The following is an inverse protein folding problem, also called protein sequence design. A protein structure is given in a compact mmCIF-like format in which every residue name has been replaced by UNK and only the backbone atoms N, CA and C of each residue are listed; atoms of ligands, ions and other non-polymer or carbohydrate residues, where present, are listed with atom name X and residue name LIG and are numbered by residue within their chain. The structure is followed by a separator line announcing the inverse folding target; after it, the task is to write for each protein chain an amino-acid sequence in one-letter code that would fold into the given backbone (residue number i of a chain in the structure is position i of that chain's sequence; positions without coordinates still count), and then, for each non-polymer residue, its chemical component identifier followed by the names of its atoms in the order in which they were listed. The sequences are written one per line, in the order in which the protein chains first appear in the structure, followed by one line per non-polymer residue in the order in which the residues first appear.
data_IF_199560158673
#
_entry.id   IF_199560158673
#
_cell.length_a   1.000
_cell.length_b   1.000
_cell.length_c   1.000
_cell.angle_alpha   90.00
_cell.angle_beta   90.00
_cell.angle_gamma   90.00
#
_symmetry.space_group_name_H-M   'P 1'
#
loop_
_entity.id
_entity.type
_entity.pdbx_description
1 polymer ?
#
# COMPACT_ATOMS: atom_id res chain seq x y z
N UNK A 1 -19.42 35.17 -46.85
CA UNK A 1 -20.60 36.16 -47.53
C UNK A 1 -21.43 35.96 -45.80
N UNK A 2 -21.08 37.13 -44.85
CA UNK A 2 -21.89 38.17 -44.86
C UNK A 2 -23.27 37.67 -43.60
N UNK A 3 -23.42 38.29 -42.66
CA UNK A 3 -23.39 39.59 -41.80
C UNK A 3 -23.93 39.29 -40.16
N UNK A 4 -23.10 39.78 -39.46
CA UNK A 4 -22.94 40.87 -38.93
C UNK A 4 -24.42 41.51 -38.34
N UNK A 5 -24.18 41.66 -36.72
CA UNK A 5 -24.87 42.93 -35.93
C UNK A 5 -26.27 43.63 -35.74
N UNK A 6 -26.14 43.45 -34.24
CA UNK A 6 -26.36 44.56 -33.73
C UNK A 6 -26.85 44.58 -32.08
N UNK A 7 -25.95 44.91 -30.89
CA UNK A 7 -26.34 45.80 -30.50
C UNK A 7 -27.28 46.94 -30.06
N UNK A 8 -27.20 47.10 -28.65
CA UNK A 8 -27.40 48.19 -28.03
C UNK A 8 -29.05 48.92 -27.23
N UNK A 9 -28.67 49.24 -26.22
CA UNK A 9 -29.22 49.87 -25.61
C UNK A 9 -30.92 50.12 -24.69
N UNK A 10 -30.96 49.84 -23.71
CA UNK A 10 -31.71 50.88 -22.86
C UNK A 10 -30.80 50.89 -21.27
N UNK A 11 -30.97 52.24 -21.27
CA UNK A 11 -30.31 53.01 -20.66
C UNK A 11 -31.67 54.00 -20.59
N UNK A 12 -32.01 54.24 -19.17
CA UNK A 12 -32.59 55.48 -18.56
C UNK A 12 -33.68 55.59 -17.56
N UNK A 13 -33.22 56.55 -16.27
CA UNK A 13 -33.81 57.46 -15.26
C UNK A 13 -35.23 56.86 -14.86
N UNK A 14 -34.86 57.36 -13.38
CA UNK A 14 -35.81 57.45 -12.18
C UNK A 14 -35.88 57.52 -11.65
N UNK A 15 -35.28 58.96 -11.09
CA UNK A 15 -35.23 60.30 -9.95
C UNK A 15 -35.50 59.26 -8.00
N UNK A 16 -34.59 59.72 -7.63
CA UNK A 16 -34.77 60.37 -5.82
C UNK A 16 -36.14 60.43 -5.48
N UNK A 17 -36.24 59.99 -3.83
CA UNK A 17 -36.30 61.04 -2.84
C UNK A 17 -35.65 60.66 -1.25
N UNK A 18 -35.24 61.43 -0.63
CA UNK A 18 -34.44 61.39 0.31
C UNK A 18 -35.17 60.68 1.28
N UNK A 19 -34.76 59.99 2.65
CA UNK A 19 -34.93 60.40 4.01
C UNK A 19 -33.96 60.08 4.74
N UNK A 20 -33.76 60.82 5.60
CA UNK A 20 -32.15 60.57 6.74
C UNK A 20 -33.26 59.61 7.62
N UNK A 21 -32.05 58.48 8.21
CA UNK A 21 -32.39 58.14 9.80
C UNK A 21 -30.77 57.59 10.05
N UNK A 22 -30.07 58.96 10.96
CA UNK A 22 -29.24 58.45 11.63
C UNK A 22 -29.26 57.17 12.77
N UNK A 23 -28.50 56.15 12.32
CA UNK A 23 -28.13 54.86 13.57
C UNK A 23 -27.02 54.75 13.24
N UNK A 24 -26.19 54.86 14.53
CA UNK A 24 -24.65 54.60 14.63
C UNK A 24 -25.17 52.91 15.14
N UNK A 25 -24.36 52.21 14.60
CA UNK A 25 -24.00 50.92 14.58
C UNK A 25 -22.56 50.63 14.57
N UNK A 26 -21.76 50.51 15.84
CA UNK A 26 -20.35 50.14 16.23
C UNK A 26 -19.97 49.28 15.43
N UNK A 27 -18.90 49.19 14.21
CA UNK A 27 -18.20 47.82 13.90
C UNK A 27 -17.85 47.05 14.35
N UNK A 28 -18.51 45.98 14.17
CA UNK A 28 -17.55 44.86 15.39
C UNK A 28 -16.97 43.97 14.19
N UNK A 29 -15.63 44.39 13.71
CA UNK A 29 -15.07 43.62 12.57
C UNK A 29 -14.85 41.94 13.67
N UNK A 30 -15.82 41.26 13.00
CA UNK A 30 -15.46 39.84 13.45
C UNK A 30 -14.79 39.29 12.41
N UNK A 31 -13.28 39.50 12.60
CA UNK A 31 -12.16 38.80 12.07
C UNK A 31 -12.23 36.93 12.05
N UNK A 32 -13.25 36.41 11.07
CA UNK A 32 -13.40 35.06 11.12
C UNK A 32 -11.80 34.56 10.65
N UNK A 33 -11.18 34.08 11.53
CA UNK A 33 -10.04 33.54 11.32
C UNK A 33 -10.67 32.08 11.13
N UNK A 34 -10.69 31.68 9.87
CA UNK A 34 -10.81 30.18 9.00
C UNK A 34 -9.64 29.15 9.70
N UNK A 35 -9.52 28.82 10.52
CA UNK A 35 -8.44 27.51 10.82
C UNK A 35 -8.70 26.77 10.09
N UNK A 36 -8.12 26.71 8.77
CA UNK A 36 -7.57 25.61 7.93
C UNK A 36 -6.78 24.47 8.83
N UNK A 37 -7.92 23.89 9.49
CA UNK A 37 -7.05 22.22 10.39
C UNK A 37 -6.71 21.64 8.63
N UNK A 38 -5.24 21.94 7.94
CA UNK A 38 -4.49 21.22 7.76
C UNK A 38 -4.62 20.07 8.34
N UNK A 39 -4.87 18.60 8.26
CA UNK A 39 -4.83 17.10 8.50
C UNK A 39 -3.97 16.78 8.07
N UNK A 40 -2.67 16.99 8.56
CA UNK A 40 -1.19 16.78 8.25
C UNK A 40 -1.12 15.12 7.94
N UNK A 41 -1.40 14.42 6.65
CA UNK A 41 -0.91 13.09 6.17
C UNK A 41 0.07 12.64 7.10
N UNK A 42 0.29 12.35 8.16
CA UNK A 42 1.35 11.43 9.16
C UNK A 42 1.73 10.60 7.78
N UNK A 43 3.47 10.90 7.81
CA UNK A 43 3.93 9.95 7.39
C UNK A 43 4.42 8.50 7.98
N UNK A 44 3.88 7.54 7.83
CA UNK A 44 3.83 6.01 8.38
C UNK A 44 5.52 6.19 8.92
N UNK A 45 5.63 6.24 10.52
CA UNK A 45 7.20 6.19 10.81
C UNK A 45 7.81 4.98 10.45
N UNK A 46 7.58 3.73 9.94
CA UNK A 46 7.73 2.90 8.86
C UNK A 46 8.46 3.12 7.46
N UNK A 47 8.23 4.53 7.63
CA UNK A 47 9.21 5.07 5.73
C UNK A 47 10.41 5.91 6.33
N UNK A 48 10.31 6.32 7.27
CA UNK A 48 11.66 6.84 7.83
C UNK A 48 12.98 6.10 7.57
N UNK A 49 13.22 4.53 7.41
CA UNK A 49 13.87 3.60 7.17
C UNK A 49 14.26 3.79 5.70
N UNK A 50 15.27 3.95 5.58
CA UNK A 50 16.30 3.98 4.58
C UNK A 50 17.33 2.86 4.37
N UNK A 51 17.15 2.12 4.86
CA UNK A 51 18.17 0.96 5.11
C UNK A 51 17.11 -0.61 5.64
N UNK A 52 17.30 -1.50 5.49
CA UNK A 52 17.17 -2.66 6.52
C UNK A 52 17.37 -3.15 7.75
N UNK A 53 16.51 -2.98 8.64
CA UNK A 53 16.84 -3.71 10.23
C UNK A 53 17.67 -4.83 10.10
N UNK A 54 19.16 -4.65 10.57
CA UNK A 54 20.26 -5.83 10.58
C UNK A 54 19.66 -6.75 11.96
N UNK A 55 19.80 -8.39 11.33
CA UNK A 55 19.44 -9.41 12.39
C UNK A 55 19.38 -10.35 11.11
N UNK A 56 19.45 -11.95 11.70
CA UNK A 56 18.62 -12.72 11.05
C UNK A 56 17.18 -12.51 10.53
N UNK A 57 17.15 -12.72 9.06
CA UNK A 57 16.16 -12.56 8.56
C UNK A 57 15.02 -13.01 9.63
N UNK A 58 13.86 -12.48 9.97
CA UNK A 58 12.57 -12.89 10.27
C UNK A 58 11.44 -12.28 10.08
N UNK A 59 10.41 -12.83 9.52
CA UNK A 59 8.72 -12.15 9.13
C UNK A 59 8.65 -12.23 10.55
N UNK A 60 8.03 -10.94 11.11
CA UNK A 60 7.26 -10.68 12.39
C UNK A 60 5.67 -10.59 12.50
N UNK A 61 4.90 -10.98 13.01
CA UNK A 61 3.30 -10.72 13.36
C UNK A 61 2.89 -11.30 12.15
N UNK A 62 1.21 -10.54 11.94
CA UNK A 62 1.20 -10.28 10.79
C UNK A 62 1.25 -9.50 9.60
N UNK A 63 0.98 -10.35 8.73
CA UNK A 63 1.01 -9.26 6.66
C UNK A 63 0.30 -7.97 6.92
N UNK A 64 -0.63 -7.85 7.42
CA UNK A 64 -1.32 -6.15 7.94
C UNK A 64 -0.90 -6.19 9.53
N UNK A 65 -0.04 -6.64 10.19
CA UNK A 65 0.28 -6.28 11.34
C UNK A 65 1.40 -6.78 11.93
N UNK A 66 2.33 -6.09 10.93
CA UNK A 66 3.99 -6.94 11.38
C UNK A 66 4.66 -5.82 10.50
N UNK A 67 6.49 -6.78 10.72
CA UNK A 67 7.56 -6.33 10.11
C UNK A 67 8.58 -6.98 9.88
N UNK A 68 9.87 -6.46 8.95
CA UNK A 68 10.66 -7.41 8.71
C UNK A 68 12.14 -7.40 9.25
N UNK A 69 12.88 -8.30 9.85
CA UNK A 69 14.50 -8.17 10.12
C UNK A 69 15.33 -8.47 9.26
N UNK A 70 16.22 -8.31 9.00
CA UNK A 70 17.25 -8.97 7.70
C UNK A 70 16.35 -9.18 6.62
N UNK A 71 15.48 -7.94 6.13
CA UNK A 71 15.23 -7.58 4.83
C UNK A 71 15.98 -7.52 3.37
N UNK A 72 15.98 -8.34 2.65
CA UNK A 72 16.95 -7.89 1.47
C UNK A 72 15.67 -7.14 0.26
N UNK A 73 16.77 -6.32 -0.04
CA UNK A 73 16.10 -5.59 -1.61
C UNK A 73 15.82 -6.88 -3.01
N UNK A 74 14.78 -6.36 -3.80
CA UNK A 74 14.54 -6.93 -4.98
C UNK A 74 15.59 -6.18 -5.93
N UNK A 75 16.93 -7.37 -6.14
CA UNK A 75 17.59 -6.29 -7.05
C UNK A 75 16.60 -5.34 -8.72
N UNK A 76 16.81 -4.24 -8.98
CA UNK A 76 16.19 -3.38 -9.67
C UNK A 76 16.37 -3.79 -11.20
N UNK A 77 17.23 -4.43 -11.53
CA UNK A 77 17.53 -5.18 -12.64
C UNK A 77 17.59 -6.83 -12.48
N UNK A 78 16.56 -6.80 -12.96
CA UNK A 78 16.45 -8.83 -13.22
C UNK A 78 15.74 -9.09 -14.54
N UNK A 79 16.50 -10.82 -14.77
CA UNK A 79 16.29 -11.46 -15.93
C UNK A 79 14.99 -12.07 -15.86
N UNK A 80 13.91 -11.79 -17.03
CA UNK A 80 12.46 -11.54 -16.61
C UNK A 80 11.19 -11.11 -15.77
N UNK A 81 12.13 -10.56 -15.21
CA UNK A 81 10.62 -9.06 -14.34
C UNK A 81 11.23 -7.56 -15.15
N UNK A 82 10.79 -6.75 -14.48
CA UNK A 82 10.81 -5.40 -14.39
C UNK A 82 10.14 -4.75 -13.21
N UNK A 83 11.51 -4.30 -12.38
CA UNK A 83 11.07 -3.85 -11.34
C UNK A 83 10.51 -2.24 -11.58
N UNK A 84 9.24 -2.07 -10.85
CA UNK A 84 8.65 -0.48 -11.14
C UNK A 84 8.38 0.08 -9.91
N UNK A 85 8.56 1.39 -9.93
CA UNK A 85 8.41 2.59 -8.53
C UNK A 85 9.43 2.38 -7.51
N UNK A 86 10.48 1.87 -8.02
CA UNK A 86 11.85 1.62 -7.25
C UNK A 86 11.97 3.01 -6.30
N UNK A 87 11.55 4.45 -6.67
CA UNK A 87 11.89 5.69 -5.83
C UNK A 87 10.99 5.51 -4.32
N UNK A 88 9.71 4.28 -4.44
CA UNK A 88 8.68 4.20 -3.49
C UNK A 88 9.94 3.67 -2.59
N UNK A 89 10.59 2.75 -2.18
CA UNK A 89 11.50 2.03 -1.30
C UNK A 89 10.32 1.16 -1.22
N UNK A 90 9.50 0.40 -2.43
CA UNK A 90 8.66 -0.65 -2.00
C UNK A 90 9.29 -1.99 -2.44
N UNK A 91 10.56 -2.39 -2.42
CA UNK A 91 11.05 -3.57 -3.04
C UNK A 91 12.13 -4.28 -2.34
N UNK A 92 11.53 -4.19 -0.77
CA UNK A 92 12.03 -5.04 0.04
C UNK A 92 11.26 -6.19 0.40
N UNK A 93 12.24 -7.29 0.91
CA UNK A 93 11.29 -8.37 1.62
C UNK A 93 12.35 -9.30 2.37
N UNK A 94 11.63 -10.50 3.12
CA UNK A 94 12.24 -11.39 3.50
C UNK A 94 13.10 -12.24 2.35
N UNK A 95 14.13 -13.03 2.78
CA UNK A 95 15.00 -13.72 1.83
C UNK A 95 14.01 -14.36 1.03
N UNK A 96 13.29 -14.96 1.33
CA UNK A 96 12.23 -16.71 0.63
C UNK A 96 11.27 -15.56 -0.50
N UNK A 97 11.21 -14.10 -0.18
CA UNK A 97 10.36 -13.56 -1.24
C UNK A 97 11.22 -13.33 -2.24
N UNK A 98 12.27 -12.62 -1.87
CA UNK A 98 13.32 -12.55 -3.12
C UNK A 98 13.32 -13.99 -3.89
N UNK A 99 14.10 -14.65 -3.51
CA UNK A 99 14.28 -15.67 -3.73
C UNK A 99 12.91 -16.41 -4.70
N UNK A 100 11.65 -16.36 -4.28
CA UNK A 100 10.41 -16.66 -5.15
C UNK A 100 10.03 -15.52 -6.10
N UNK A 101 10.39 -14.13 -6.13
CA UNK A 101 10.18 -13.69 -7.30
C UNK A 101 11.25 -13.67 -8.60
N UNK A 102 12.90 -14.03 -8.04
CA UNK A 102 13.40 -14.91 -8.86
C UNK A 102 13.29 -16.04 -9.60
N UNK A 103 12.82 -17.35 -8.50
CA UNK A 103 12.36 -18.65 -9.13
C UNK A 103 11.05 -18.61 -10.24
N UNK A 104 10.20 -17.56 -10.22
CA UNK A 104 8.99 -17.20 -10.71
C UNK A 104 9.51 -16.47 -11.76
N UNK A 105 10.43 -15.13 -11.89
CA UNK A 105 10.75 -15.03 -13.41
C UNK A 105 11.38 -16.12 -14.43
N UNK A 106 12.60 -17.27 -13.41
CA UNK A 106 13.04 -18.14 -14.44
C UNK A 106 12.39 -19.10 -15.00
N UNK A 107 11.47 -19.37 -14.33
CA UNK A 107 10.37 -20.29 -14.95
C UNK A 107 8.96 -19.60 -15.95
N UNK A 108 8.94 -18.29 -15.61
CA UNK A 108 8.27 -17.55 -16.46
C UNK A 108 8.74 -17.82 -17.67
N UNK A 109 10.30 -16.72 -17.76
CA UNK A 109 11.49 -17.02 -19.03
C UNK A 109 11.17 -18.69 -19.82
N UNK A 110 11.47 -19.58 -18.96
CA UNK A 110 11.48 -20.84 -19.33
C UNK A 110 10.00 -21.15 -20.32
N UNK A 111 9.23 -20.56 -19.34
CA UNK A 111 7.39 -20.98 -20.55
C UNK A 111 7.51 -19.79 -21.04
N UNK A 112 8.38 -18.84 -22.31
CA UNK A 112 8.55 -18.26 -23.53
C UNK A 112 7.51 -17.06 -23.07
N UNK A 113 7.75 -16.58 -21.50
CA UNK A 113 6.33 -15.65 -21.12
C UNK A 113 7.27 -14.24 -21.10
N UNK A 114 6.64 -13.25 -22.09
CA UNK A 114 7.88 -11.93 -21.42
C UNK A 114 7.93 -11.41 -19.91
N UNK A 115 8.80 -10.44 -19.67
CA UNK A 115 9.11 -9.73 -18.44
C UNK A 115 7.81 -9.26 -17.55
N UNK A 116 7.45 -9.91 -16.96
CA UNK A 116 6.04 -9.68 -15.95
C UNK A 116 7.07 -8.35 -14.99
N UNK A 117 5.78 -7.29 -14.32
CA UNK A 117 5.87 -5.78 -14.00
C UNK A 117 6.07 -6.60 -12.07
N UNK A 118 6.77 -5.99 -11.46
CA UNK A 118 6.62 -6.27 -9.93
C UNK A 118 6.91 -4.96 -9.43
N UNK A 119 5.58 -5.22 -8.65
CA UNK A 119 5.49 -3.84 -7.99
C UNK A 119 5.41 -3.31 -6.45
N UNK A 120 4.79 -3.19 -5.54
CA UNK A 120 4.96 -2.69 -4.50
C UNK A 120 5.30 -4.29 -3.66
N UNK A 121 6.54 -4.34 -2.82
CA UNK A 121 6.92 -5.14 -1.84
C UNK A 121 6.85 -4.72 -0.55
N UNK A 122 7.46 -5.11 0.38
CA UNK A 122 7.47 -4.14 1.67
C UNK A 122 8.71 -2.67 1.90
N UNK A 123 8.57 -1.74 2.73
CA UNK A 123 9.78 -1.27 3.15
C UNK A 123 10.90 -2.15 3.53
N UNK A 124 11.92 -1.26 3.73
CA UNK A 124 13.33 -1.95 4.24
C UNK A 124 12.84 -2.44 5.34
N UNK A 125 12.64 -1.90 6.64
CA UNK A 125 12.22 -2.49 7.65
C UNK A 125 10.73 -3.65 8.09
N UNK A 126 9.65 -2.92 6.59
CA UNK A 126 8.44 -3.70 6.78
C UNK A 126 7.66 -2.72 7.24
N UNK A 127 6.54 -3.14 7.98
CA UNK A 127 5.47 -1.85 8.79
C UNK A 127 4.49 -1.20 7.29
N UNK A 128 3.53 -0.59 7.94
CA UNK A 128 2.64 0.21 7.58
C UNK A 128 2.95 0.50 6.95
N UNK A 129 2.61 0.91 5.24
CA UNK A 129 2.61 1.93 4.90
C UNK A 129 1.29 2.91 4.23
N UNK A 130 1.85 4.36 4.50
CA UNK A 130 0.97 5.70 4.48
C UNK A 130 -0.27 5.62 3.63
N UNK A 131 -0.06 5.22 2.61
CA UNK A 131 -1.17 4.55 1.93
C UNK A 131 -1.43 3.47 1.37
N UNK A 132 -2.40 2.99 0.37
CA UNK A 132 -2.60 2.04 -0.60
C UNK A 132 -2.73 1.09 0.03
N UNK A 133 -1.97 -0.13 0.21
CA UNK A 133 -2.06 -1.47 0.66
C UNK A 133 -2.30 -1.54 2.27
N UNK A 134 -3.12 -2.18 2.96
CA UNK A 134 -2.93 -2.93 4.65
C UNK A 134 -2.53 -3.54 4.86
N UNK A 135 -1.44 -4.20 3.75
CA UNK A 135 -0.91 -5.77 4.39
C UNK A 135 0.71 -5.50 3.63
N UNK A 136 1.52 -6.15 2.86
CA UNK A 136 2.81 -6.70 2.89
C UNK A 136 4.02 -5.81 4.10
N UNK A 137 3.13 -5.97 5.40
CA UNK A 137 4.02 -5.43 6.49
C UNK A 137 5.27 -6.26 6.70
N UNK A 138 5.40 -7.19 6.96
CA UNK A 138 6.10 -8.51 6.90
C UNK A 138 7.15 -8.92 6.50
N UNK A 139 7.04 -8.27 4.95
CA UNK A 139 8.42 -8.97 4.22
C UNK A 139 7.78 -9.89 3.02
N UNK A 140 5.95 -10.50 3.23
CA UNK A 140 5.74 -11.79 2.77
C UNK A 140 4.71 -11.73 2.05
N UNK A 141 4.75 -10.20 1.35
CA UNK A 141 3.57 -9.73 0.20
C UNK A 141 4.61 -9.30 -0.99
N UNK A 142 4.17 -9.56 -2.41
CA UNK A 142 4.80 -9.14 -3.78
C UNK A 142 3.23 -8.92 -4.50
N UNK A 143 3.23 -7.74 -5.37
CA UNK A 143 2.28 -7.20 -6.33
C UNK A 143 2.66 -7.50 -7.68
N UNK A 144 2.35 -8.46 -8.18
CA UNK A 144 2.53 -8.36 -9.68
C UNK A 144 1.63 -8.35 -10.71
N UNK A 145 2.16 -7.12 -11.21
CA UNK A 145 1.16 -6.78 -12.75
C UNK A 145 0.76 -7.39 -13.74
N UNK A 146 -0.37 -7.71 -13.66
CA UNK A 146 -0.69 -8.58 -15.11
C UNK A 146 -0.53 -7.74 -16.29
N UNK A 147 1.17 -7.45 -16.37
CA UNK A 147 1.20 -6.67 -17.44
C UNK A 147 2.89 -6.76 -17.97
N UNK A 148 3.12 -7.48 -19.15
CA UNK A 148 4.43 -7.92 -19.58
C UNK A 148 5.40 -6.74 -20.09
N UNK A 149 6.65 -6.98 -20.56
CA UNK A 149 7.56 -5.94 -21.42
C UNK A 149 8.34 -7.19 -22.55
N UNK A 150 8.18 -6.79 -23.12
CA UNK A 150 8.77 -7.54 -24.56
C UNK A 150 10.13 -6.98 -24.60
N UNK A 151 10.29 -6.04 -24.79
CA UNK A 151 11.51 -4.80 -24.47
C UNK A 151 11.94 -4.24 -23.27
N UNK A 152 12.86 -3.99 -22.94
CA UNK A 152 13.05 -2.87 -21.51
C UNK A 152 12.53 -1.27 -21.60
N UNK A 153 11.96 -1.44 -20.17
CA UNK A 153 11.83 -0.53 -19.93
C UNK A 153 12.13 0.92 -20.04
N UNK A 154 11.98 1.97 -20.18
CA UNK A 154 12.50 3.73 -19.75
C UNK A 154 12.04 3.96 -18.48
N UNK A 155 12.94 4.71 -17.85
CA UNK A 155 13.18 4.81 -16.41
C UNK A 155 11.94 5.78 -16.48
N UNK A 156 10.91 6.19 -17.30
CA UNK A 156 9.74 7.15 -17.18
C UNK A 156 8.58 6.03 -17.20
N UNK A 157 8.92 5.25 -17.52
CA UNK A 157 7.59 4.01 -17.60
C UNK A 157 8.02 3.24 -16.50
N UNK A 158 9.05 2.93 -15.55
CA UNK A 158 9.55 2.49 -14.48
C UNK A 158 8.68 3.04 -13.23
N UNK A 159 9.28 4.24 -13.61
CA UNK A 159 8.39 5.69 -12.46
C UNK A 159 7.36 5.30 -12.25
N UNK A 160 6.55 6.13 -13.48
CA UNK A 160 5.23 6.45 -13.47
C UNK A 160 4.19 5.34 -14.25
N UNK A 161 4.55 4.52 -13.87
CA UNK A 161 3.82 3.21 -14.89
C UNK A 161 2.30 3.43 -14.87
N UNK A 162 1.65 3.18 -15.79
CA UNK A 162 0.26 3.44 -16.00
C UNK A 162 -0.75 2.04 -15.30
N UNK A 163 -1.61 2.27 -14.26
CA UNK A 163 -2.30 0.83 -14.31
C UNK A 163 -3.98 1.09 -14.71
N UNK A 164 -3.82 -0.58 -15.63
CA UNK A 164 -4.30 -0.21 -16.74
C UNK A 164 -5.59 -1.57 -16.55
N UNK A 165 -6.59 -1.33 -15.85
CA UNK A 165 -7.76 -2.62 -15.47
C UNK A 165 -8.33 -3.34 -16.06
N UNK A 166 -8.08 -4.55 -15.68
CA UNK A 166 -8.50 -5.64 -16.85
C UNK A 166 -9.72 -6.15 -16.57
N UNK A 167 -10.34 -5.17 -15.86
CA UNK A 167 -12.21 -5.52 -15.43
C UNK A 167 -12.97 -5.08 -15.84
N UNK A 168 -14.05 -5.47 -16.60
CA UNK A 168 -15.11 -4.85 -16.79
C UNK A 168 -16.12 -4.20 -15.64
N UNK A 169 -16.46 -3.79 -14.44
CA UNK A 169 -16.33 -3.79 -13.10
C UNK A 169 -18.69 -3.90 -13.28
N UNK A 170 -19.00 -3.05 -14.59
CA UNK A 170 -20.54 -3.24 -14.66
C UNK A 170 -21.18 -4.82 -15.13
N UNK A 171 -20.09 -5.52 -15.71
CA UNK A 171 -20.38 -6.88 -16.31
C UNK A 171 -20.06 -8.07 -15.06
N UNK A 172 -19.00 -7.12 -14.90
CA UNK A 172 -17.65 -8.28 -13.58
C UNK A 172 -17.13 -9.60 -14.25
N UNK A 173 -17.15 -8.95 -15.53
CA UNK A 173 -15.86 -9.69 -16.74
C UNK A 173 -14.78 -9.49 -16.81
N UNK A 174 -13.68 -9.89 -17.27
CA UNK A 174 -12.81 -9.63 -17.97
C UNK A 174 -12.55 -8.64 -19.10
N UNK A 175 -11.61 -7.81 -19.47
CA UNK A 175 -12.13 -7.38 -20.62
C UNK A 175 -11.21 -7.91 -21.40
N UNK A 176 -11.88 -8.83 -22.82
CA UNK A 176 -11.42 -9.84 -23.71
C UNK A 176 -10.55 -8.85 -24.71
N UNK A 177 -10.48 -7.91 -25.20
CA UNK A 177 -9.28 -6.95 -25.69
C UNK A 177 -8.41 -7.00 -24.75
N UNK A 178 -8.17 -7.32 -23.43
CA UNK A 178 -7.31 -6.72 -22.53
C UNK A 178 -6.20 -8.03 -22.30
N UNK A 179 -7.37 -9.27 -22.07
CA UNK A 179 -6.91 -10.56 -21.34
C UNK A 179 -5.85 -11.24 -22.39
N UNK A 180 -4.95 -11.60 -21.81
CA UNK A 180 -3.75 -12.07 -22.24
C UNK A 180 -4.02 -13.96 -21.74
N UNK A 181 -3.78 -14.59 -22.43
CA UNK A 181 -3.56 -16.21 -21.93
C UNK A 181 -2.49 -16.53 -21.09
N UNK A 182 -1.38 -15.72 -21.68
CA UNK A 182 -0.05 -15.27 -20.37
C UNK A 182 -0.49 -15.34 -19.37
N UNK A 183 -1.10 -13.98 -18.79
CA UNK A 183 -1.82 -13.84 -17.91
C UNK A 183 -2.03 -14.86 -16.73
N UNK A 184 -2.93 -16.00 -17.36
CA UNK A 184 -3.03 -17.56 -16.77
C UNK A 184 -2.32 -18.11 -16.30
N UNK A 185 -1.11 -18.08 -17.55
CA UNK A 185 -0.06 -18.89 -17.24
C UNK A 185 1.05 -18.40 -15.69
N UNK A 186 1.25 -16.86 -16.11
CA UNK A 186 2.04 -16.27 -15.10
C UNK A 186 1.09 -16.65 -13.56
N UNK A 187 -0.06 -16.46 -13.36
CA UNK A 187 -0.43 -16.67 -12.17
C UNK A 187 -0.83 -18.48 -12.06
N UNK A 188 -0.65 -19.28 -12.47
CA UNK A 188 -0.36 -20.94 -12.92
C UNK A 188 1.07 -21.19 -11.89
N UNK A 189 1.83 -20.69 -12.54
CA UNK A 189 3.48 -20.77 -12.72
C UNK A 189 3.50 -19.97 -10.79
N UNK A 190 3.33 -18.90 -10.93
CA UNK A 190 2.73 -18.05 -8.73
C UNK A 190 2.65 -19.20 -8.38
N UNK A 191 1.24 -19.65 -8.50
CA UNK A 191 0.41 -20.53 -7.33
C UNK A 191 1.40 -21.69 -6.81
N UNK A 192 1.95 -22.41 -8.48
CA UNK A 192 2.45 -23.81 -8.23
C UNK A 192 3.81 -23.57 -7.40
N UNK A 193 4.18 -22.48 -7.10
CA UNK A 193 5.30 -22.38 -5.86
C UNK A 193 5.13 -23.05 -4.86
N UNK A 194 5.79 -23.87 -3.75
CA UNK A 194 5.03 -24.60 -2.67
C UNK A 194 5.27 -23.69 -1.89
N UNK A 195 6.02 -22.60 -1.15
CA UNK A 195 5.87 -21.18 -0.50
C UNK A 195 5.01 -20.12 -0.33
N UNK A 196 4.50 -20.45 -1.70
CA UNK A 196 2.85 -19.58 -2.16
C UNK A 196 1.89 -20.22 -0.86
N UNK A 197 1.27 -19.56 -0.22
CA UNK A 197 0.40 -19.62 1.05
C UNK A 197 -1.08 -19.39 -0.34
N UNK A 198 -0.91 -18.35 -0.57
CA UNK A 198 -2.00 -17.43 -1.37
C UNK A 198 -1.84 -16.39 -2.07
N UNK A 199 -2.89 -16.36 -3.57
CA UNK A 199 -2.38 -15.18 -4.26
C UNK A 199 -3.96 -14.58 -4.28
N UNK A 200 -4.34 -13.13 -4.13
CA UNK A 200 -5.57 -12.27 -3.90
C UNK A 200 -4.90 -12.09 -5.88
N UNK A 201 -6.73 -12.15 -6.77
CA UNK A 201 -6.78 -11.11 -7.94
C UNK A 201 -8.38 -11.08 -7.62
N UNK A 202 -8.94 -9.76 -8.64
CA UNK A 202 -10.25 -9.83 -8.81
C UNK A 202 -11.23 -11.16 -8.92
N UNK A 203 -12.30 -10.97 -8.50
CA UNK A 203 -13.49 -11.92 -8.59
C UNK A 203 -13.75 -12.30 -10.37
N UNK A 204 -13.66 -11.28 -11.32
CA UNK A 204 -13.93 -11.19 -12.79
C UNK A 204 -12.66 -12.28 -13.28
N UNK A 205 -11.34 -11.97 -12.75
CA UNK A 205 -10.39 -12.57 -13.17
C UNK A 205 -10.42 -14.01 -12.36
N UNK A 206 -10.21 -14.16 -10.85
CA UNK A 206 -10.65 -15.73 -10.63
C UNK A 206 -11.74 -16.31 -11.53
N UNK A 207 -12.82 -15.82 -11.97
CA UNK A 207 -14.37 -16.64 -12.57
C UNK A 207 -12.85 -16.59 -14.34
N UNK A 208 -12.50 -16.02 -14.76
CA UNK A 208 -11.77 -16.11 -16.54
C UNK A 208 -10.69 -17.32 -15.75
N UNK A 209 -9.80 -17.54 -14.75
CA UNK A 209 -9.17 -18.13 -14.19
C UNK A 209 -9.77 -20.02 -14.52
N UNK A 210 -10.98 -19.83 -14.03
CA UNK A 210 -12.04 -21.21 -13.36
C UNK A 210 -12.83 -21.55 -14.66
N UNK A 211 -12.97 -20.38 -15.85
CA UNK A 211 -13.14 -20.80 -16.85
C UNK A 211 -12.25 -21.66 -17.76
N UNK A 212 -11.17 -20.57 -17.95
CA UNK A 212 -9.71 -20.92 -19.12
C UNK A 212 -9.54 -22.55 -19.17
N UNK A 213 -9.57 -22.61 -17.75
CA UNK A 213 -8.91 -24.26 -17.28
C UNK A 213 -9.73 -24.98 -16.69
N UNK A 214 -10.98 -25.22 -17.32
CA UNK A 214 -12.21 -25.93 -17.22
C UNK A 214 -11.73 -27.34 -17.85
N UNK A 215 -11.62 -28.72 -17.39
CA UNK A 215 -11.38 -29.63 -17.85
C UNK A 215 -9.70 -30.10 -17.67
N UNK A 216 -8.86 -29.15 -17.33
CA UNK A 216 -7.34 -29.41 -16.75
C UNK A 216 -7.21 -29.51 -15.40
N UNK A 217 -6.09 -30.10 -15.00
CA UNK A 217 -5.72 -29.99 -13.55
C UNK A 217 -5.37 -28.65 -13.25
N UNK A 218 -6.08 -28.16 -12.44
CA UNK A 218 -6.41 -26.83 -11.63
C UNK A 218 -6.37 -27.16 -9.84
N UNK A 219 -5.62 -27.62 -9.44
CA UNK A 219 -5.33 -28.02 -7.93
C UNK A 219 -4.85 -26.85 -7.30
N UNK A 220 -3.75 -26.00 -8.24
CA UNK A 220 -3.18 -24.83 -8.03
C UNK A 220 -4.20 -23.37 -7.84
N UNK A 221 -5.15 -23.76 -8.38
CA UNK A 221 -6.82 -22.53 -8.54
C UNK A 221 -6.90 -22.05 -6.70
N UNK A 222 -6.71 -23.42 -6.29
CA UNK A 222 -7.17 -23.47 -4.33
C UNK A 222 -6.60 -22.19 -4.01
N UNK A 223 -4.78 -21.86 -4.84
CA UNK A 223 -4.56 -20.57 -3.56
C UNK A 223 -4.72 -19.46 -4.49
N UNK A 224 -5.22 -18.96 -5.02
CA UNK A 224 -5.78 -18.28 -5.91
C UNK A 224 -7.52 -18.06 -5.31
N UNK A 225 -7.18 -16.34 -4.22
CA UNK A 225 -8.51 -16.35 -3.67
C UNK A 225 -9.03 -15.06 -4.58
N UNK A 226 -10.39 -14.97 -4.37
CA UNK A 226 -10.99 -13.67 -4.91
C UNK A 226 -10.92 -12.21 -4.03
N UNK A 227 -10.40 -11.23 -4.32
CA UNK A 227 -10.22 -10.49 -3.98
C UNK A 227 -10.65 -9.10 -4.13
N UNK A 228 -11.54 -7.60 -3.38
CA UNK A 228 -11.90 -6.66 -4.06
C UNK A 228 -10.20 -5.88 -4.26
N UNK A 229 -10.76 -5.21 -5.53
CA UNK A 229 -9.53 -4.64 -6.11
C UNK A 229 -9.14 -5.61 -6.95
N UNK A 230 -7.50 -5.74 -6.92
CA UNK A 230 -6.42 -6.13 -7.74
C UNK A 230 -7.23 -6.91 -8.95
N UNK A 231 -7.60 -5.84 -9.88
CA UNK A 231 -8.28 -5.86 -11.51
C UNK A 231 -6.93 -5.73 -12.48
N UNK A 232 -5.87 -5.03 -11.94
CA UNK A 232 -4.59 -5.00 -12.76
C UNK A 232 -2.98 -5.75 -12.26
N UNK A 233 -3.49 -6.75 -11.36
CA UNK A 233 -2.78 -7.25 -10.45
C UNK A 233 -2.83 -8.40 -9.76
N UNK A 234 -2.35 -9.10 -8.87
CA UNK A 234 -1.85 -10.46 -8.44
C UNK A 234 -1.10 -9.80 -7.05
N UNK A 235 -2.16 -10.26 -6.32
CA UNK A 235 -1.04 -9.73 -5.11
C UNK A 235 -0.89 -11.06 -4.49
N UNK A 236 0.53 -11.47 -4.24
CA UNK A 236 1.32 -13.29 -3.82
C UNK A 236 1.82 -13.02 -2.53
N UNK A 237 1.19 -13.84 -1.53
CA UNK A 237 1.75 -13.92 -0.47
C UNK A 237 2.67 -15.29 -0.16
N UNK A 238 3.29 -15.27 0.54
CA UNK A 238 4.07 -16.71 1.13
C UNK A 238 3.64 -16.55 2.26
N UNK A 239 3.83 -18.58 2.88
CA UNK A 239 3.64 -19.02 3.83
C UNK A 239 4.88 -18.25 4.74
N UNK A 240 4.64 -18.38 5.90
CA UNK A 240 5.64 -17.99 6.83
C UNK A 240 6.86 -18.65 6.26
N UNK A 241 8.02 -18.44 6.83
CA UNK A 241 9.18 -18.64 6.35
C UNK A 241 9.58 -19.83 7.70
N UNK A 242 10.65 -20.65 7.59
CA UNK A 242 11.13 -21.78 8.72
C UNK A 242 12.24 -20.38 9.12
N UNK A 243 12.12 -20.41 10.82
CA UNK A 243 12.97 -19.93 11.49
C UNK A 243 12.60 -18.46 11.58
N UNK A 244 11.32 -17.90 11.10
CA UNK A 244 10.52 -16.52 11.55
C UNK A 244 9.42 -17.31 12.83
N UNK A 245 9.83 -17.48 13.84
CA UNK A 245 8.78 -18.01 14.95
C UNK A 245 7.87 -16.84 15.53
N UNK A 246 8.15 -15.60 15.26
CA UNK A 246 7.16 -14.53 15.65
C UNK A 246 6.06 -14.30 14.69
N UNK A 247 6.62 -15.21 12.66
CA UNK A 247 5.01 -14.84 11.74
C UNK A 247 4.18 -15.67 12.27
N UNK A 248 2.96 -15.34 12.23
CA UNK A 248 1.63 -15.37 11.92
C UNK A 248 1.16 -15.55 10.48
N UNK A 249 0.93 -17.40 10.38
CA UNK A 249 0.46 -17.47 9.63
C UNK A 249 -1.13 -17.44 9.46
N UNK A 250 -1.57 -17.30 8.28
CA UNK A 250 -3.07 -17.40 7.64
C UNK A 250 -3.25 -18.98 7.50
N UNK A 251 -4.76 -19.18 7.90
CA UNK A 251 -5.17 -19.94 7.94
C UNK A 251 -5.21 -20.80 6.70
N UNK A 252 -4.94 -22.16 5.79
CA UNK A 252 -4.67 -22.40 4.90
C UNK A 252 -6.23 -22.41 3.88
N UNK A 253 -5.92 -21.87 2.81
CA UNK A 253 -7.67 -21.66 2.08
C UNK A 253 -8.23 -23.17 1.82
N UNK A 254 -9.83 -23.37 2.00
CA UNK A 254 -10.46 -24.77 1.66
C UNK A 254 -9.72 -24.95 1.21
N UNK A 255 -10.76 -26.67 1.36
CA UNK A 255 -10.61 -27.71 0.05
C UNK A 255 -10.91 -27.39 -1.26
N UNK A 256 -10.64 -28.55 -2.17
CA UNK A 256 -11.45 -27.61 -3.90
C UNK A 256 -10.50 -26.14 -4.58
N UNK A 257 -11.00 -25.71 -5.74
CA UNK A 257 -10.06 -25.01 -6.37
C UNK A 257 -10.42 -23.70 -6.20
N UNK A 258 -12.13 -23.16 -5.21
CA UNK A 258 -12.50 -21.47 -5.46
C UNK A 258 -13.45 -21.59 -6.23
N UNK A 259 -13.86 -22.27 -7.17
CA UNK A 259 -14.09 -21.65 -8.30
C UNK A 259 -16.21 -22.12 -8.16
N UNK A 260 -16.44 -22.39 -6.85
CA UNK A 260 -18.03 -22.51 -6.66
C UNK A 260 -18.62 -21.65 -5.89
N UNK A 261 -19.16 -21.93 -4.76
CA UNK A 261 -19.92 -21.21 -4.14
C UNK A 261 -18.84 -19.58 -3.59
N UNK A 262 -18.48 -19.77 -3.05
CA UNK A 262 -17.38 -18.51 -2.91
C UNK A 262 -16.79 -17.78 -3.36
N UNK A 263 -16.61 -18.26 -5.00
CA UNK A 263 -16.68 -17.29 -6.40
C UNK A 263 -17.99 -16.54 -6.38
N UNK A 264 -18.83 -17.60 -6.44
CA UNK A 264 -20.22 -17.04 -7.10
C UNK A 264 -20.63 -15.57 -5.88
N UNK A 265 -20.45 -16.21 -4.72
CA UNK A 265 -20.69 -14.99 -3.38
C UNK A 265 -20.34 -13.76 -4.06
N UNK A 266 -19.15 -13.33 -4.61
CA UNK A 266 -18.14 -12.46 -4.70
C UNK A 266 -18.34 -11.83 -6.29
N UNK A 267 -18.93 -12.63 -6.99
CA UNK A 267 -19.58 -11.75 -8.27
C UNK A 267 -21.68 -11.75 -8.01
N UNK A 268 -22.30 -11.72 -7.27
CA UNK A 268 -23.41 -11.45 -7.04
C UNK A 268 -23.09 -9.86 -6.63
N UNK A 269 -24.34 -9.36 -7.38
CA UNK A 269 -24.34 -8.08 -7.42
C UNK A 269 -25.03 -7.40 -5.45
N UNK A 270 -24.49 -6.51 -5.24
CA UNK A 270 -24.82 -6.00 -3.70
C UNK A 270 -26.58 -6.05 -3.47
N UNK A 271 -26.81 -7.32 -2.67
CA UNK A 271 -28.57 -7.27 -2.29
C UNK A 271 -28.85 -6.09 -2.07
N UNK A 272 -29.59 -4.97 -2.94
CA UNK A 272 -29.96 -3.59 -2.16
C UNK A 272 -31.44 -4.22 -1.51
N UNK A 273 -31.11 -4.78 -0.28
CA UNK A 273 -32.63 -4.83 0.62
C UNK A 273 -32.76 -3.33 0.83
N UNK A 274 -33.98 -3.35 0.35
CA UNK A 274 -35.23 -1.97 0.01
C UNK A 274 -35.60 -2.28 1.69
N UNK A 275 -34.66 -1.48 2.59
CA UNK A 275 -35.31 -1.37 3.85
C UNK A 275 -36.58 -0.45 4.02
N UNK A 276 -37.69 -0.71 3.63
CA UNK A 276 -39.17 -0.19 3.90
C UNK A 276 -38.72 0.22 5.61
N UNK A 277 -38.19 0.80 5.65
CA UNK A 277 -38.25 1.45 7.13
C UNK A 277 -37.44 2.77 7.48
N UNK A 278 -37.83 3.41 8.25
CA UNK A 278 -37.05 5.20 8.66
C UNK A 278 -35.68 4.36 9.07
N UNK A 279 -34.68 5.13 8.49
CA UNK A 279 -33.54 4.68 8.40
C UNK A 279 -33.04 4.62 10.13
N UNK A 280 -33.00 3.84 11.00
CA UNK A 280 -32.47 3.61 12.49
C UNK A 280 -31.08 4.35 12.23
N UNK A 281 -31.01 6.16 12.78
CA UNK A 281 -29.99 6.31 12.91
C UNK A 281 -28.75 5.39 13.68
N UNK A 282 -27.89 4.80 13.00
CA UNK A 282 -26.90 3.69 13.81
C UNK A 282 -25.92 4.52 14.44
N UNK A 283 -25.68 4.57 14.98
CA UNK A 283 -24.46 5.34 16.15
C UNK A 283 -23.44 5.21 15.15
N UNK A 284 -22.70 6.32 14.64
CA UNK A 284 -21.13 6.15 13.66
C UNK A 284 -20.30 5.07 14.60
N UNK A 285 -20.28 4.00 14.17
CA UNK A 285 -19.42 2.88 14.79
C UNK A 285 -17.71 3.67 14.70
N UNK A 286 -17.45 4.15 16.15
CA UNK A 286 -15.91 4.46 16.40
C UNK A 286 -15.27 3.62 15.61
N UNK A 287 -14.30 4.39 14.51
CA UNK A 287 -12.92 3.15 14.06
C UNK A 287 -12.35 2.55 15.08
N UNK A 288 -12.42 0.53 15.02
CA UNK A 288 -11.52 0.19 16.13
C UNK A 288 -10.43 0.28 15.70
N UNK A 289 -9.71 1.02 17.11
CA UNK A 289 -8.09 1.08 16.96
C UNK A 289 -7.34 -0.04 16.59
N UNK A 290 -6.32 0.22 15.93
CA UNK A 290 -5.56 -1.20 14.80
C UNK A 290 -4.92 -1.89 16.32
N UNK A 291 -4.80 -3.18 16.16
CA UNK A 291 -4.28 -4.23 16.70
C UNK A 291 -2.72 -3.99 17.51
N UNK A 292 -2.29 -3.85 18.62
CA UNK A 292 -1.33 -3.10 18.80
C UNK A 292 0.16 -4.04 17.86
N UNK A 293 0.70 -3.13 17.90
CA UNK A 293 2.25 -3.79 16.91
C UNK A 293 2.17 -5.19 17.82
N UNK A 294 3.04 -6.49 17.07
CA UNK A 294 3.97 -7.23 18.00
C UNK A 294 5.38 -6.30 18.54
N UNK A 295 5.73 -7.34 20.01
CA UNK A 295 6.23 -6.59 20.87
C UNK A 295 8.00 -6.27 19.95
N UNK A 296 8.25 -7.30 18.91
CA UNK A 296 9.44 -7.03 18.18
C UNK A 296 9.46 -5.59 17.46
N UNK A 297 8.18 -5.38 17.06
CA UNK A 297 8.16 -4.61 15.81
C UNK A 297 8.38 -2.99 16.64
N UNK A 298 7.84 -2.94 17.97
CA UNK A 298 7.83 -2.22 18.64
C UNK A 298 9.26 -1.75 19.06
N UNK A 299 10.22 -2.42 19.60
CA UNK A 299 11.46 -2.74 19.55
C UNK A 299 12.20 -2.04 18.30
N UNK A 300 11.95 -2.42 17.14
CA UNK A 300 12.47 -1.76 16.02
C UNK A 300 11.96 -0.65 15.51
N UNK A 301 10.87 0.07 15.83
CA UNK A 301 10.45 1.43 15.88
C UNK A 301 11.42 2.25 16.84
N UNK A 302 11.02 1.94 17.97
CA UNK A 302 11.79 2.70 19.25
C UNK A 302 13.24 3.00 18.98
N UNK A 303 13.85 1.69 18.19
CA UNK A 303 15.50 2.16 17.89
C UNK A 303 15.46 3.01 17.31
N UNK A 304 14.91 3.25 15.94
CA UNK A 304 15.21 4.14 14.92
C UNK A 304 14.63 5.56 15.65
N UNK A 305 13.61 6.13 16.86
CA UNK A 305 13.71 7.14 16.86
C UNK A 305 15.00 7.74 17.27
N UNK A 306 14.75 9.03 16.78
CA UNK A 306 16.36 10.13 17.48
C UNK A 306 15.91 9.92 19.17
N UNK A 307 16.75 9.75 19.81
CA UNK A 307 16.70 10.50 20.99
C UNK A 307 16.53 11.63 21.44
N UNK A 308 14.96 11.83 21.57
CA UNK A 308 14.15 13.17 22.60
C UNK A 308 15.49 13.56 23.24
N UNK A 309 16.26 14.31 23.12
CA UNK A 309 17.07 14.94 24.14
C UNK A 309 15.97 14.98 25.01
N UNK A 310 15.38 14.90 26.18
CA UNK A 310 14.74 15.15 27.62
C UNK A 310 15.67 16.89 27.99
N UNK A 311 16.36 17.55 27.50
CA UNK A 311 16.56 18.96 27.90
C UNK A 311 15.49 19.67 28.52
N UNK A 312 14.58 19.01 29.57
CA UNK A 312 14.24 19.69 30.50
C UNK A 312 13.83 19.54 31.69
N UNK A 313 15.14 19.20 32.50
CA UNK A 313 14.50 19.24 33.75
C UNK A 313 16.12 19.50 34.48
N UNK A 314 16.43 20.74 34.25
CA UNK A 314 17.39 20.89 35.47
C UNK A 314 17.85 22.58 35.35
N UNK A 315 16.86 22.96 36.00
CA UNK A 315 16.59 24.22 36.32
C UNK A 315 16.23 24.90 37.84
N UNK A 316 16.95 24.39 38.89
CA UNK A 316 17.11 24.76 39.93
C UNK A 316 18.83 24.73 41.10
N UNK A 317 18.72 25.88 41.10
CA UNK A 317 19.94 26.42 42.06
C UNK A 317 21.56 26.29 42.03
N UNK A 318 22.40 27.25 41.69
CA UNK A 318 23.36 27.54 41.73
C UNK A 318 23.93 27.57 43.20
N UNK A 319 24.80 27.23 43.31
CA UNK A 319 25.74 28.14 44.64
C UNK A 319 27.42 27.68 44.14
N UNK A 320 27.75 29.02 44.13
CA UNK A 320 29.07 29.21 44.08
C UNK A 320 30.05 28.48 45.05
N UNK A 321 30.85 27.99 44.87
CA UNK A 321 31.83 27.92 45.88
C UNK A 321 33.28 27.82 45.43
N UNK A 322 34.04 28.63 45.07
CA UNK A 322 35.52 29.00 44.88
C UNK A 322 36.09 27.83 45.93
N UNK A 323 36.86 27.25 44.58
CA UNK A 323 38.44 26.48 45.51
C UNK A 323 39.77 26.68 44.45
N UNK A 324 40.23 26.94 44.82
CA UNK A 324 42.06 26.88 44.81
C UNK A 324 42.37 25.56 43.85
N UNK A 325 42.74 25.63 43.06
CA UNK A 325 44.54 25.34 42.48
C UNK A 325 44.83 23.58 42.79
N UNK A 326 45.06 23.06 41.71
CA UNK A 326 46.67 21.99 41.76
C UNK A 326 46.65 21.49 40.51
N UNK A 327 47.61 22.07 39.54
CA UNK A 327 47.73 21.80 38.70
C UNK A 327 49.26 20.72 38.79
N UNK A 328 48.81 19.34 37.96
CA UNK A 328 49.66 18.00 37.84
C UNK A 328 50.07 17.83 36.96
N UNK A 329 50.97 17.93 36.12
CA UNK A 329 51.52 17.56 34.69
C UNK A 329 51.80 15.64 34.86
N UNK A 330 51.53 15.38 33.88
CA UNK A 330 52.17 13.83 33.78
C UNK A 330 52.34 14.26 31.94
N UNK A 331 54.06 13.31 32.16
CA UNK A 331 54.37 13.65 31.26
C UNK A 331 54.38 12.08 29.96
N UNK A 332 53.77 12.49 28.68
CA UNK A 332 54.40 11.08 27.76
C UNK A 332 55.16 10.57 28.07
N UNK A 333 55.88 9.25 27.82
CA UNK A 333 56.83 8.18 27.55
C UNK A 333 56.38 6.76 26.50
N UNK A 334 56.35 7.03 25.19
CA UNK A 334 56.27 6.09 24.33
C UNK A 334 55.77 4.59 24.15
#
# INVERSE_FOLDING_TARGET
MSAFSRLADYLTRGHLTHSYLKHRYLTGSAVLVALCMASSVQASPWSEFSAPVAGTPQAVGGYSNGCVIGAQPLPLQGKGYELIRSQRMRYFGHPELIAFVQRLAKHSRQAGLPNFWVGDMAMPAGGRFSSGHASHQNGLDVDIWLRFSRSKLSEHEKQSPQAVSLVDFPRMQVKSDLWQPEYTELIKLAASDPKVARIFVNPAIKQQLCVSTAGHERSWLRKVRPWGGHDYHMHVRLACPPGSQDCQAQTPPPAGDGCGDELASWLQPPVVTAQTGKPKLSKPKLPSLPPPLPAVCQRVLLSHQPLKNNVNDAGIAGKSVMGTGNSVTVRNTQ
#
